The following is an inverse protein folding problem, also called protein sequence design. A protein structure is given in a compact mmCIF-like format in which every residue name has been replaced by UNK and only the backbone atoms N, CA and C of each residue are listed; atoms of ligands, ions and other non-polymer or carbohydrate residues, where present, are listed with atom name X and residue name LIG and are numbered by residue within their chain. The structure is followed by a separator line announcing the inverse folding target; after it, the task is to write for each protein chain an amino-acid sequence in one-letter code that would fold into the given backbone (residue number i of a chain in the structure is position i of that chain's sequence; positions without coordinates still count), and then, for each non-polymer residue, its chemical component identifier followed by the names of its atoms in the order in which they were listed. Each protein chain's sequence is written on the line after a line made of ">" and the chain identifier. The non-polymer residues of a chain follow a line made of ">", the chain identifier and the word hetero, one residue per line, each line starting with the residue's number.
data_IF_351111137285
#
_entry.id   IF_351111137285
#
_cell.length_a   1.000
_cell.length_b   1.000
_cell.length_c   1.000
_cell.angle_alpha   90.00
_cell.angle_beta   90.00
_cell.angle_gamma   90.00
#
_symmetry.space_group_name_H-M   'P 1'
#
loop_
_entity.id
_entity.type
_entity.pdbx_description
1 polymer ?
#
# COMPACT_ATOMS: atom_id res chain seq x y z
N UNK A 1 10.77 13.85 -2.29
CA UNK A 1 8.98 14.27 -3.11
C UNK A 1 8.88 13.26 -3.23
N UNK A 2 7.59 13.28 -3.20
CA UNK A 2 6.75 12.30 -3.39
C UNK A 2 6.13 11.82 -5.10
N UNK A 3 6.22 10.33 -5.05
CA UNK A 3 5.98 10.13 -6.58
C UNK A 3 4.67 10.65 -7.41
N UNK A 4 3.29 10.84 -7.09
CA UNK A 4 2.42 11.55 -6.66
C UNK A 4 2.62 12.94 -7.59
N UNK A 5 3.78 13.57 -7.06
CA UNK A 5 3.68 15.14 -7.38
C UNK A 5 4.30 15.37 -8.51
N UNK A 6 4.88 14.22 -9.24
CA UNK A 6 5.66 14.65 -10.07
C UNK A 6 5.52 13.63 -11.46
N UNK A 7 4.60 12.59 -11.40
CA UNK A 7 4.18 11.90 -12.29
C UNK A 7 3.09 12.13 -13.06
N UNK A 8 3.31 12.12 -14.47
CA UNK A 8 2.93 12.09 -15.66
C UNK A 8 1.25 11.30 -15.92
N UNK A 9 1.93 10.39 -14.98
CA UNK A 9 0.58 9.07 -15.42
C UNK A 9 0.10 8.30 -14.07
N UNK A 10 -0.95 7.92 -14.32
CA UNK A 10 -1.49 7.10 -13.03
C UNK A 10 -0.55 5.92 -12.47
N UNK A 11 -0.39 6.52 -10.65
CA UNK A 11 0.20 5.66 -9.97
C UNK A 11 -0.31 4.40 -9.47
N UNK A 12 0.15 3.13 -9.50
CA UNK A 12 -0.44 2.30 -9.07
C UNK A 12 0.90 1.47 -7.53
N UNK A 13 0.03 0.92 -6.60
CA UNK A 13 1.13 0.28 -5.00
C UNK A 13 0.77 -0.75 -5.28
N UNK A 14 1.09 -1.35 -4.39
CA UNK A 14 1.10 -3.09 -3.81
C UNK A 14 1.67 -3.32 -3.05
N UNK A 15 1.27 -2.87 -1.75
CA UNK A 15 2.05 -3.00 -0.72
C UNK A 15 2.02 -4.20 -0.24
N UNK A 16 2.58 -4.80 0.35
CA UNK A 16 2.95 -6.05 1.28
C UNK A 16 1.72 -5.80 2.45
N UNK A 17 1.34 -6.76 3.32
CA UNK A 17 0.92 -7.11 4.54
C UNK A 17 1.83 -6.79 5.61
N UNK A 18 2.37 -5.33 5.93
CA UNK A 18 3.37 -4.64 6.92
C UNK A 18 4.94 -5.50 6.05
N UNK A 19 5.64 -5.24 7.15
CA UNK A 19 7.31 -5.91 6.91
C UNK A 19 7.13 -7.58 7.67
N UNK A 20 7.76 -8.27 6.62
CA UNK A 20 7.79 -10.01 7.23
C UNK A 20 8.75 -9.60 8.50
N UNK A 21 8.33 -10.51 9.64
CA UNK A 21 8.23 -10.84 11.18
C UNK A 21 9.62 -11.68 10.97
N UNK A 22 10.25 -11.85 12.18
CA UNK A 22 11.88 -12.99 12.30
C UNK A 22 11.15 -14.25 11.59
N UNK A 23 9.80 -14.85 11.77
CA UNK A 23 9.85 -15.53 10.79
C UNK A 23 9.48 -15.57 9.62
N UNK A 24 9.39 -14.67 9.02
CA UNK A 24 9.37 -14.21 7.49
C UNK A 24 7.38 -14.32 7.30
N UNK A 25 6.68 -13.97 8.42
CA UNK A 25 5.51 -14.10 8.18
C UNK A 25 5.37 -12.28 8.01
N UNK A 26 3.79 -12.61 7.66
CA UNK A 26 2.82 -10.81 7.32
C UNK A 26 1.96 -10.62 8.22
N UNK A 27 2.59 -9.83 9.66
CA UNK A 27 1.17 -9.48 10.66
C UNK A 27 0.43 -8.11 10.70
N UNK A 28 0.10 -7.78 9.98
CA UNK A 28 -0.77 -6.26 9.12
C UNK A 28 -2.05 -6.93 9.11
N UNK A 29 -2.78 -6.65 9.68
CA UNK A 29 -4.70 -7.56 9.35
C UNK A 29 -4.90 -6.62 8.23
N UNK A 30 -5.63 -7.17 7.64
CA UNK A 30 -6.68 -7.25 6.35
C UNK A 30 -7.11 -5.01 6.66
N UNK A 31 -7.92 -5.14 7.96
CA UNK A 31 -8.43 -3.93 8.42
C UNK A 31 -7.39 -2.55 8.86
N UNK A 32 -6.52 -2.86 9.48
CA UNK A 32 -5.46 -1.93 9.28
C UNK A 32 -4.58 -1.48 7.89
N UNK A 33 -4.46 -2.35 7.18
CA UNK A 33 -3.61 -1.88 5.96
C UNK A 33 -4.98 -1.14 4.61
N UNK A 34 -6.05 -1.57 5.13
CA UNK A 34 -7.25 -0.64 4.35
C UNK A 34 -7.33 0.51 4.96
N UNK A 35 -7.38 0.92 6.55
CA UNK A 35 -7.13 2.64 6.77
C UNK A 35 -5.77 3.16 6.33
N UNK A 36 -4.86 2.74 5.94
CA UNK A 36 -3.64 3.29 5.36
C UNK A 36 -3.77 3.44 3.86
N UNK A 37 -4.64 2.48 3.15
CA UNK A 37 -5.11 2.59 1.82
C UNK A 37 -5.97 3.76 1.53
N UNK A 38 -6.58 3.78 2.64
CA UNK A 38 -7.69 4.57 2.61
C UNK A 38 -7.48 6.76 2.46
N UNK A 39 -6.61 6.19 3.63
CA UNK A 39 -5.68 7.80 3.87
C UNK A 39 -5.00 7.90 2.59
N UNK A 40 -3.85 6.90 2.03
CA UNK A 40 -3.42 7.44 0.72
C UNK A 40 -4.17 7.58 -0.64
N UNK A 41 -5.19 7.09 -0.37
CA UNK A 41 -6.18 7.44 -1.73
C UNK A 41 -7.07 8.71 -1.68
N UNK A 42 -7.44 9.23 -0.35
CA UNK A 42 -7.88 10.32 -0.20
C UNK A 42 -7.24 11.01 -0.50
N UNK A 43 -5.74 11.05 -0.13
CA UNK A 43 -4.05 11.99 -0.43
C UNK A 43 -4.41 12.01 -1.98
N UNK A 44 -4.28 11.42 -2.61
CA UNK A 44 -4.48 11.58 -3.54
C UNK A 44 -3.25 10.99 -4.43
N UNK A 45 -2.27 10.17 -3.33
CA UNK A 45 -1.17 9.39 -3.54
C UNK A 45 -1.17 8.34 -5.11
N UNK A 46 -2.20 7.25 -4.87
CA UNK A 46 -2.24 6.36 -5.85
C UNK A 46 -3.85 6.31 -6.47
N UNK A 47 -3.47 5.80 -8.01
CA UNK A 47 -4.68 5.89 -8.25
C UNK A 47 -5.01 4.21 -8.79
N UNK A 48 -4.44 3.26 -8.56
CA UNK A 48 -4.52 1.99 -8.67
C UNK A 48 -4.44 1.29 -7.21
N UNK A 49 -5.01 0.25 -6.58
CA UNK A 49 -4.18 -0.29 -5.29
C UNK A 49 -4.20 -1.71 -5.49
N UNK A 50 -3.66 -2.33 -5.58
CA UNK A 50 -3.03 -4.32 -5.61
C UNK A 50 -2.25 -4.67 -4.09
N UNK A 51 -2.63 -5.75 -3.94
CA UNK A 51 -1.67 -6.36 -2.43
C UNK A 51 -0.41 -7.42 -3.08
N UNK A 52 0.45 -7.15 -2.40
CA UNK A 52 2.13 -8.02 -2.82
C UNK A 52 1.87 -9.15 -2.02
N UNK A 53 3.20 -9.24 -1.26
CA UNK A 53 3.22 -10.32 -0.67
C UNK A 53 2.80 -10.57 1.05
N UNK A 54 1.65 -11.51 1.51
CA UNK A 54 1.17 -11.66 2.52
C UNK A 54 -0.51 -10.82 2.51
N UNK A 55 -0.93 -9.89 0.93
CA UNK A 55 -2.11 -9.67 0.92
C UNK A 55 -3.14 -11.11 0.65
N UNK A 56 -4.16 -10.89 1.10
CA UNK A 56 -5.82 -11.67 0.77
C UNK A 56 -6.64 -10.85 0.96
#
# INVERSE_FOLDING_TARGET
>A
EELSRISEVAISAHPNAGLPNELGEYDLSPSDMAEHIAEWAESGLLNIVGGCCGTT
#
